data_IF_916488689449
#
_entry.id   IF_916488689449
#
_cell.length_a   1.000
_cell.length_b   1.000
_cell.length_c   1.000
_cell.angle_alpha   90.00
_cell.angle_beta   90.00
_cell.angle_gamma   90.00
#
_symmetry.space_group_name_H-M   'P 1'
#
loop_
_entity.id
_entity.type
_entity.pdbx_description
1 polymer ?
#
# COMPACT_ATOMS: atom_id res chain seq x y z
N UNK A 1 -14.42 16.91 -16.75
CA UNK A 1 -14.54 15.75 -16.50
C UNK A 1 -13.94 15.58 -15.15
N UNK A 2 -14.42 15.42 -14.11
CA UNK A 2 -14.36 15.44 -12.62
C UNK A 2 -13.89 13.76 -12.55
N UNK A 3 -12.06 13.74 -12.42
CA UNK A 3 -11.43 12.46 -12.66
C UNK A 3 -10.81 12.37 -11.11
N UNK A 4 -11.40 11.78 -9.76
CA UNK A 4 -10.51 11.44 -9.04
C UNK A 4 -11.65 10.94 -8.39
N UNK A 5 -11.33 9.65 -7.65
CA UNK A 5 -11.86 8.92 -6.88
C UNK A 5 -12.71 9.06 -5.21
N UNK A 6 -12.28 10.36 -4.91
CA UNK A 6 -12.30 11.11 -4.04
C UNK A 6 -13.57 11.60 -3.44
N UNK A 7 -14.59 12.10 -2.79
CA UNK A 7 -15.18 13.06 -2.78
C UNK A 7 -14.52 14.52 -2.98
N UNK A 8 -15.39 15.91 -3.02
CA UNK A 8 -15.59 16.86 -3.28
C UNK A 8 -15.60 17.20 -1.65
N UNK A 9 -13.70 18.14 -1.78
CA UNK A 9 -13.84 18.74 -0.02
C UNK A 9 -14.58 20.39 0.20
N UNK A 10 -15.46 20.11 1.06
CA UNK A 10 -16.09 21.31 1.54
C UNK A 10 -15.50 22.19 2.20
N UNK A 11 -14.18 22.47 2.01
CA UNK A 11 -13.49 23.24 2.78
C UNK A 11 -12.99 24.93 1.82
N UNK A 12 -13.03 25.90 2.59
CA UNK A 12 -12.89 27.06 1.79
C UNK A 12 -12.90 28.15 3.17
N UNK A 13 -11.34 28.61 2.95
CA UNK A 13 -10.71 29.72 4.31
C UNK A 13 -9.82 30.47 3.35
N UNK A 14 -9.58 31.55 4.05
CA UNK A 14 -8.41 32.55 3.57
C UNK A 14 -7.17 32.65 4.06
N UNK A 15 -7.13 31.63 4.90
CA UNK A 15 -5.86 31.84 5.14
C UNK A 15 -6.24 30.10 6.13
N UNK A 16 -5.49 29.10 5.80
CA UNK A 16 -5.14 27.69 6.42
C UNK A 16 -4.30 27.08 6.56
N UNK A 17 -3.63 26.51 7.53
CA UNK A 17 -2.65 25.58 7.61
C UNK A 17 -3.13 23.89 7.39
N UNK A 18 -2.23 23.52 6.59
CA UNK A 18 -2.01 21.86 6.38
C UNK A 18 -0.92 21.04 7.00
N UNK A 19 -1.81 19.77 8.35
CA UNK A 19 -0.57 19.09 8.57
C UNK A 19 -0.54 17.85 8.53
N UNK A 20 0.38 16.91 8.83
CA UNK A 20 0.16 15.41 8.06
C UNK A 20 0.38 14.32 9.06
N UNK A 21 -0.38 12.82 9.04
CA UNK A 21 0.27 11.81 10.28
C UNK A 21 -0.10 10.78 9.18
N UNK A 22 0.82 10.06 9.59
CA UNK A 22 0.67 8.42 8.58
C UNK A 22 0.14 7.55 9.99
N UNK A 23 -0.47 6.59 9.49
CA UNK A 23 -0.69 5.34 9.71
C UNK A 23 -0.73 4.28 9.39
N UNK A 24 0.35 3.18 9.53
CA UNK A 24 0.21 2.29 8.21
C UNK A 24 0.51 2.44 6.53
N UNK A 25 -1.02 2.27 5.93
CA UNK A 25 -0.61 2.67 4.27
C UNK A 25 -2.13 3.83 4.30
N UNK A 26 -2.03 4.09 5.12
CA UNK A 26 -3.13 5.69 5.45
C UNK A 26 -2.73 6.75 5.92
N UNK A 27 -2.76 8.22 5.15
CA UNK A 27 -1.89 9.38 5.59
C UNK A 27 -3.48 9.98 5.57
N UNK A 28 -3.21 10.61 6.88
CA UNK A 28 -4.39 11.82 6.90
C UNK A 28 -3.99 13.32 7.04
N UNK A 29 -4.43 13.87 6.15
CA UNK A 29 -4.18 15.52 5.98
C UNK A 29 -5.36 16.05 6.98
N UNK A 30 -4.39 17.40 7.75
CA UNK A 30 -5.62 18.19 8.62
C UNK A 30 -5.24 19.44 7.99
N UNK A 31 -6.61 19.93 7.72
CA UNK A 31 -6.97 21.45 7.05
C UNK A 31 -7.52 22.49 8.19
N UNK A 32 -6.65 22.82 8.65
CA UNK A 32 -7.18 23.94 9.77
C UNK A 32 -7.14 25.69 9.45
N UNK A 33 -7.99 26.71 9.41
CA UNK A 33 -8.03 28.08 9.53
C UNK A 33 -6.82 28.19 10.73
N UNK A 34 -5.99 29.59 10.25
CA UNK A 34 -5.74 30.13 11.28
C UNK A 34 -6.22 30.80 11.71
N UNK A 35 -7.27 31.42 11.76
CA UNK A 35 -7.90 32.08 12.82
C UNK A 35 -9.19 31.35 13.10
N UNK A 36 -9.66 30.68 13.98
CA UNK A 36 -10.51 29.29 14.17
C UNK A 36 -11.57 30.13 14.49
N UNK A 37 -12.02 31.38 14.99
CA UNK A 37 -13.16 31.77 15.47
C UNK A 37 -13.86 32.48 14.16
N UNK A 38 -13.26 33.26 13.43
CA UNK A 38 -13.59 33.27 12.03
C UNK A 38 -13.87 32.40 11.11
N UNK A 39 -12.84 31.44 11.20
CA UNK A 39 -12.97 30.13 9.90
C UNK A 39 -13.71 29.35 9.76
N UNK A 40 -13.70 27.93 8.81
CA UNK A 40 -14.38 26.87 8.95
C UNK A 40 -13.60 25.86 10.35
N UNK A 41 -14.65 24.79 10.46
CA UNK A 41 -14.17 24.15 11.19
C UNK A 41 -12.58 22.89 10.81
N UNK A 42 -11.79 22.01 11.36
CA UNK A 42 -10.72 22.00 11.10
C UNK A 42 -11.52 20.77 9.79
N UNK A 43 -10.56 20.54 9.05
CA UNK A 43 -11.56 19.10 7.99
C UNK A 43 -10.48 18.40 7.62
N UNK A 44 -10.57 17.01 8.50
CA UNK A 44 -9.49 15.92 8.29
C UNK A 44 -9.74 15.33 6.94
N UNK A 45 -8.63 14.55 6.22
CA UNK A 45 -8.82 13.86 5.02
C UNK A 45 -8.09 12.81 4.93
N UNK A 46 -8.53 10.92 4.85
CA UNK A 46 -7.79 10.46 5.00
C UNK A 46 -7.15 9.90 4.02
N UNK A 47 -6.21 9.35 3.15
CA UNK A 47 -5.82 9.08 2.10
C UNK A 47 -5.05 7.72 1.94
N UNK A 48 -5.09 7.08 0.49
CA UNK A 48 -4.31 5.82 0.27
C UNK A 48 -3.72 6.03 -0.84
N UNK A 49 -2.87 6.10 -1.07
CA UNK A 49 -2.10 6.39 -2.63
C UNK A 49 -2.07 5.32 -3.39
N UNK A 50 -2.38 3.99 -3.18
CA UNK A 50 -2.76 2.88 -4.33
C UNK A 50 -1.14 3.07 -4.87
N UNK A 51 -1.14 2.59 -6.40
CA UNK A 51 0.15 2.37 -6.54
C UNK A 51 0.96 3.48 -7.12
N UNK A 52 0.42 4.66 -7.64
CA UNK A 52 1.15 5.93 -8.08
C UNK A 52 0.71 7.17 -7.53
N UNK A 53 -0.20 6.70 -7.11
CA UNK A 53 -0.08 8.45 -5.88
C UNK A 53 0.60 8.98 -4.84
N UNK A 54 0.88 10.24 -5.18
CA UNK A 54 2.19 11.08 -4.41
C UNK A 54 1.75 12.33 -3.65
N UNK A 55 2.49 13.15 -3.25
CA UNK A 55 2.25 14.57 -3.03
C UNK A 55 3.42 15.29 -3.41
N UNK A 56 2.92 16.37 -4.38
CA UNK A 56 4.05 17.27 -4.47
C UNK A 56 3.90 18.70 -4.83
N UNK A 57 4.78 19.31 -4.23
CA UNK A 57 4.57 21.04 -4.30
C UNK A 57 4.80 21.62 -5.47
N UNK A 58 4.17 22.05 -6.71
CA UNK A 58 4.44 22.74 -7.63
C UNK A 58 3.98 24.06 -7.82
N UNK A 59 4.40 25.00 -8.61
CA UNK A 59 4.18 26.32 -9.13
C UNK A 59 2.30 26.00 -9.45
N UNK A 60 2.08 27.11 -9.19
CA UNK A 60 0.37 27.02 -9.48
C UNK A 60 -0.05 27.40 -10.83
N UNK A 61 1.34 28.01 -11.65
CA UNK A 61 1.13 27.76 -12.92
C UNK A 61 1.28 26.46 -13.89
N UNK A 62 2.40 26.09 -13.29
CA UNK A 62 2.49 24.85 -13.42
C UNK A 62 2.60 23.37 -13.05
N UNK A 63 0.86 23.06 -12.97
CA UNK A 63 0.26 21.57 -12.30
C UNK A 63 0.40 20.59 -12.97
N UNK A 64 1.28 19.41 -11.81
CA UNK A 64 1.19 18.33 -12.63
C UNK A 64 -0.23 17.86 -13.09
N UNK A 65 0.00 17.13 -14.81
CA UNK A 65 -1.09 16.50 -15.52
C UNK A 65 -2.06 15.97 -14.79
N UNK A 66 -1.95 14.92 -13.81
CA UNK A 66 -2.48 13.90 -12.91
C UNK A 66 -3.02 14.59 -11.31
N UNK A 67 -2.85 15.76 -11.34
CA UNK A 67 -3.12 16.78 -10.03
C UNK A 67 -4.87 16.55 -9.82
N UNK A 68 -5.33 15.41 -9.15
CA UNK A 68 -6.64 15.31 -8.95
C UNK A 68 -7.16 16.21 -7.64
N UNK A 69 -6.43 16.36 -6.59
CA UNK A 69 -6.70 17.36 -5.83
C UNK A 69 -5.98 18.10 -5.13
N UNK A 70 -5.68 19.46 -4.46
CA UNK A 70 -4.96 20.86 -5.16
C UNK A 70 -5.30 21.94 -3.77
N UNK A 71 -4.23 22.07 -2.77
CA UNK A 71 -4.32 22.98 -2.23
C UNK A 71 -3.57 23.94 -2.21
N UNK A 72 -3.96 25.31 -2.87
CA UNK A 72 -3.20 26.61 -2.80
C UNK A 72 -2.84 26.96 -2.01
N UNK A 73 -1.44 27.80 -2.33
CA UNK A 73 -1.23 28.45 -1.22
C UNK A 73 -1.46 30.16 -1.28
N UNK A 74 -1.01 30.53 -0.42
CA UNK A 74 -1.37 32.66 -0.43
C UNK A 74 -0.37 33.14 -0.85
N UNK A 75 0.99 32.73 -0.89
CA UNK A 75 2.18 33.67 -1.54
C UNK A 75 2.35 33.99 -2.89
N UNK A 76 2.87 34.85 -3.24
CA UNK A 76 2.95 35.16 -4.46
C UNK A 76 5.21 34.83 -4.97
N UNK A 77 5.86 34.12 -5.95
CA UNK A 77 4.32 33.46 -6.72
C UNK A 77 3.37 32.07 -5.92
N UNK A 78 2.08 31.96 -6.40
CA UNK A 78 1.74 31.08 -5.73
C UNK A 78 2.09 29.32 -6.52
N UNK A 79 1.79 28.55 -5.14
CA UNK A 79 2.18 27.49 -5.13
C UNK A 79 1.06 26.36 -5.28
N UNK A 80 0.97 25.14 -4.98
CA UNK A 80 -0.15 23.91 -4.75
C UNK A 80 0.66 22.86 -4.30
N UNK A 81 0.10 22.36 -3.54
CA UNK A 81 0.27 21.09 -2.90
C UNK A 81 -0.75 20.09 -3.78
N UNK A 82 -0.27 19.51 -4.38
CA UNK A 82 -1.59 18.25 -5.36
C UNK A 82 -0.94 17.09 -4.89
N UNK A 83 -1.98 16.22 -5.08
CA UNK A 83 -2.46 14.94 -4.83
C UNK A 83 -2.46 14.23 -6.01
N UNK A 84 -1.26 13.76 -7.09
CA UNK A 84 -1.00 13.11 -7.93
C UNK A 84 -0.78 11.77 -8.36
N UNK A 85 -1.99 11.26 -9.10
CA UNK A 85 -2.47 9.84 -9.17
C UNK A 85 -2.61 9.24 -10.57
N UNK A 86 -1.26 9.31 -11.49
CA UNK A 86 -1.23 8.84 -12.85
C UNK A 86 -2.40 8.15 -13.14
N UNK A 87 -2.56 6.71 -12.35
CA UNK A 87 -3.45 5.55 -12.11
C UNK A 87 -4.69 5.39 -11.55
N UNK A 88 -4.66 6.83 -11.03
CA UNK A 88 -6.23 6.67 -10.54
C UNK A 88 -6.66 5.34 -9.30
N UNK A 89 -5.84 4.64 -8.96
CA UNK A 89 -5.88 3.96 -7.90
C UNK A 89 -6.03 4.32 -6.65
N UNK A 90 -5.78 5.55 -6.21
CA UNK A 90 -5.53 6.50 -4.98
C UNK A 90 -6.95 6.58 -4.69
N UNK A 91 -7.13 7.20 -3.24
CA UNK A 91 -8.64 7.22 -3.10
C UNK A 91 -8.46 8.35 -1.78
N UNK A 92 -9.10 9.39 -1.43
CA UNK A 92 -9.34 10.32 -0.19
C UNK A 92 -10.96 10.02 0.51
N UNK A 93 -10.83 10.43 1.76
CA UNK A 93 -11.89 10.42 2.45
C UNK A 93 -12.38 11.21 3.60
N UNK A 94 -13.24 12.24 3.59
CA UNK A 94 -14.04 12.95 4.29
C UNK A 94 -13.47 12.43 5.85
N UNK A 95 -13.25 13.22 6.87
CA UNK A 95 -13.07 13.17 8.44
C UNK A 95 -11.46 12.17 8.81
N UNK A 96 -12.13 12.08 9.96
CA UNK A 96 -10.58 11.65 10.57
C UNK A 96 -10.11 10.36 10.74
N UNK A 97 -11.30 9.43 10.60
CA UNK A 97 -11.22 7.78 11.00
C UNK A 97 -10.46 6.70 10.15
N UNK A 98 -9.14 6.66 10.42
CA UNK A 98 -9.09 5.25 9.85
C UNK A 98 -9.67 4.29 9.22
N UNK A 99 -8.76 3.42 8.25
CA UNK A 99 -10.12 2.25 7.94
C UNK A 99 -10.17 0.98 9.33
N UNK A 100 -11.80 0.84 9.95
CA UNK A 100 -12.21 0.56 10.92
C UNK A 100 -10.91 -0.84 10.88
N UNK A 101 -11.21 -1.65 9.96
CA UNK A 101 -10.48 -3.38 9.74
C UNK A 101 -9.04 -3.00 9.85
N UNK A 102 -8.21 -1.96 9.76
CA UNK A 102 -6.94 -2.00 10.22
C UNK A 102 -6.14 -1.68 11.14
N UNK A 103 -5.16 -2.89 11.23
CA UNK A 103 -4.85 -2.93 12.58
C UNK A 103 -3.91 -1.75 13.38
N UNK A 104 -3.03 -1.72 14.44
CA UNK A 104 -2.41 -0.88 14.68
C UNK A 104 -0.79 -0.73 13.48
N UNK A 105 -0.50 0.33 13.27
CA UNK A 105 0.99 1.09 12.64
C UNK A 105 2.13 -0.07 12.75
N UNK A 106 3.07 -0.48 12.18
CA UNK A 106 3.69 -1.45 12.51
C UNK A 106 5.13 -0.22 13.19
N UNK A 107 4.77 0.81 12.39
CA UNK A 107 6.06 1.85 12.69
C UNK A 107 5.72 2.58 13.97
N UNK A 108 4.21 3.36 14.13
CA UNK A 108 4.46 4.06 14.95
C UNK A 108 3.67 3.69 16.21
N UNK A 109 2.99 2.18 16.23
CA UNK A 109 2.27 1.59 17.61
C UNK A 109 2.64 0.18 17.47
N UNK A 110 4.23 0.06 17.69
CA UNK A 110 4.81 -1.20 17.76
C UNK A 110 4.26 -2.26 18.51
N UNK A 111 4.15 -1.74 19.95
CA UNK A 111 3.89 -2.72 20.86
C UNK A 111 2.59 -3.07 20.52
N UNK A 112 1.55 -2.44 20.39
CA UNK A 112 0.01 -2.40 20.16
C UNK A 112 0.14 -3.61 19.02
N UNK A 113 0.62 -3.33 18.09
CA UNK A 113 0.57 -4.02 16.88
C UNK A 113 1.20 -5.40 16.94
N UNK A 114 2.40 -5.70 18.11
CA UNK A 114 2.76 -6.70 18.34
C UNK A 114 1.85 -7.77 19.15
N UNK A 115 1.01 -6.86 20.10
CA UNK A 115 0.08 -7.17 20.79
C UNK A 115 -1.37 -7.72 19.88
N UNK A 116 -1.67 -6.62 18.90
CA UNK A 116 -3.03 -7.74 18.46
C UNK A 116 -2.42 -8.43 17.67
N UNK A 117 -1.14 -9.04 17.14
CA UNK A 117 -1.06 -10.33 16.35
C UNK A 117 -0.94 -11.51 17.61
N UNK A 118 -0.31 -11.37 18.56
CA UNK A 118 0.39 -12.31 19.54
C UNK A 118 -1.14 -12.72 20.06
N UNK A 119 -2.60 -11.76 20.34
CA UNK A 119 -3.41 -11.83 20.81
C UNK A 119 -4.69 -12.65 20.22
N UNK A 120 -3.82 -12.58 18.92
CA UNK A 120 -5.58 -13.10 17.97
C UNK A 120 -5.00 -14.03 17.08
N UNK A 121 -3.38 -14.94 17.53
CA UNK A 121 -3.13 -16.32 16.65
C UNK A 121 -3.60 -17.37 16.41
N UNK A 122 -4.86 -17.47 16.98
CA UNK A 122 -6.36 -18.06 17.02
C UNK A 122 -6.71 -18.38 15.82
N UNK A 123 -6.95 -16.85 15.29
CA UNK A 123 -7.72 -16.52 13.92
C UNK A 123 -7.37 -17.32 13.00
N UNK A 124 -8.07 -17.58 12.00
CA UNK A 124 -8.15 -18.27 10.84
C UNK A 124 -7.36 -17.95 9.68
N UNK A 125 -7.08 -16.06 9.54
CA UNK A 125 -6.11 -15.81 9.14
C UNK A 125 -4.87 -16.38 9.14
N UNK A 126 -4.23 -16.97 10.34
CA UNK A 126 -2.99 -17.18 10.79
C UNK A 126 -2.82 -18.66 10.06
N UNK A 127 -3.85 -19.57 9.72
CA UNK A 127 -3.96 -21.03 9.15
C UNK A 127 -2.98 -20.56 7.46
N UNK A 128 -3.15 -19.72 7.04
CA UNK A 128 -1.98 -19.02 6.08
C UNK A 128 -0.58 -19.43 5.54
N UNK A 129 0.20 -19.48 4.30
CA UNK A 129 1.36 -18.59 4.46
C UNK A 129 1.73 -17.42 5.05
N UNK A 130 2.78 -17.58 5.77
CA UNK A 130 3.21 -16.61 6.25
C UNK A 130 4.11 -15.12 5.38
N UNK A 131 4.20 -15.42 3.98
CA UNK A 131 4.47 -14.14 3.29
C UNK A 131 2.82 -13.75 2.55
N UNK A 132 1.61 -14.57 2.90
CA UNK A 132 0.57 -13.86 2.70
C UNK A 132 -0.20 -13.13 3.85
N UNK A 133 0.02 -13.80 4.99
CA UNK A 133 -0.22 -13.13 5.87
C UNK A 133 0.10 -11.97 6.83
N UNK A 134 1.44 -11.43 6.50
CA UNK A 134 2.10 -10.52 6.33
C UNK A 134 1.48 -9.51 5.14
N UNK A 135 0.54 -9.40 4.52
CA UNK A 135 0.35 -8.52 3.88
C UNK A 135 -1.39 -8.30 4.32
N UNK A 136 -1.78 -8.86 5.55
CA UNK A 136 -3.21 -9.04 6.05
C UNK A 136 -2.91 -7.26 7.08
N UNK A 137 -3.81 -6.41 6.20
CA UNK A 137 -3.69 -4.93 6.84
C UNK A 137 -4.54 -4.99 8.48
N UNK A 138 -5.31 -5.97 8.43
CA UNK A 138 -5.85 -6.17 10.35
C UNK A 138 -4.71 -6.30 11.25
N UNK A 139 -3.48 -7.00 11.15
CA UNK A 139 -2.55 -7.47 11.49
C UNK A 139 -1.20 -6.67 11.48
N UNK A 140 -0.98 -6.44 10.21
CA UNK A 140 0.46 -6.33 9.95
C UNK A 140 0.31 -4.79 8.33
N UNK A 141 -0.79 -4.23 9.67
CA UNK A 141 -0.87 -2.34 8.44
C UNK A 141 0.38 -1.41 8.50
N UNK A 142 0.85 -1.45 7.16
CA UNK A 142 2.08 -0.83 7.09
C UNK A 142 3.28 -2.11 6.10
N UNK A 143 2.75 -3.42 5.97
CA UNK A 143 3.88 -4.07 5.31
C UNK A 143 3.20 -4.63 4.10
N UNK A 144 4.20 -4.41 3.12
CA UNK A 144 4.17 -3.84 1.18
C UNK A 144 4.68 -5.26 0.96
N UNK A 145 4.20 -5.27 -0.36
CA UNK A 145 5.28 -6.59 -1.13
C UNK A 145 6.85 -6.58 -1.11
N UNK A 146 7.34 -5.58 -0.82
CA UNK A 146 9.17 -5.43 -0.91
C UNK A 146 9.17 -5.73 0.76
N UNK A 147 8.55 -4.97 1.69
CA UNK A 147 8.43 -5.23 3.07
C UNK A 147 8.92 -7.08 3.21
N UNK A 148 7.70 -7.70 3.30
CA UNK A 148 7.19 -8.63 3.55
C UNK A 148 8.34 -9.83 2.42
N UNK A 149 9.04 -9.65 1.50
CA UNK A 149 10.36 -10.46 1.11
C UNK A 149 11.51 -10.49 2.07
N UNK A 150 11.72 -9.05 2.17
CA UNK A 150 12.92 -8.20 2.91
C UNK A 150 12.84 -8.52 4.34
N UNK A 151 11.85 -8.87 5.01
CA UNK A 151 11.37 -9.40 6.58
C UNK A 151 11.42 -11.03 6.55
N UNK A 152 11.15 -11.80 5.82
CA UNK A 152 11.63 -13.33 5.89
C UNK A 152 12.54 -13.55 5.02
N UNK A 153 12.97 -13.15 4.00
CA UNK A 153 14.63 -13.07 4.04
C UNK A 153 15.67 -13.22 5.43
N UNK A 154 15.59 -11.71 5.87
CA UNK A 154 17.03 -11.52 7.38
C UNK A 154 16.51 -12.83 8.29
N UNK A 155 15.29 -13.51 8.51
CA UNK A 155 15.19 -14.12 9.54
C UNK A 155 15.44 -15.87 8.30
N UNK A 156 15.31 -15.97 7.21
CA UNK A 156 15.33 -17.12 6.71
C UNK A 156 13.93 -18.11 6.96
N UNK A 157 13.13 -17.15 6.71
CA UNK A 157 11.69 -17.90 6.88
C UNK A 157 11.18 -18.65 5.63
N UNK A 158 10.63 -19.89 5.59
CA UNK A 158 9.67 -20.20 4.03
C UNK A 158 8.94 -19.69 3.62
N UNK A 159 8.45 -18.37 2.53
CA UNK A 159 7.56 -17.81 2.94
C UNK A 159 6.08 -18.46 2.93
N UNK A 160 6.04 -20.06 2.25
CA UNK A 160 5.09 -20.69 1.92
C UNK A 160 4.77 -21.41 3.71
N UNK A 161 5.23 -21.40 4.78
CA UNK A 161 5.17 -21.76 5.95
C UNK A 161 4.06 -21.04 6.55
N UNK A 162 3.79 -22.46 7.75
CA UNK A 162 2.00 -21.98 8.13
C UNK A 162 2.36 -20.73 8.92
N UNK A 163 1.42 -19.45 8.73
CA UNK A 163 1.83 -18.13 9.56
C UNK A 163 1.84 -18.48 10.97
N UNK A 164 0.91 -19.25 12.00
CA UNK A 164 0.40 -20.11 13.13
C UNK A 164 1.84 -20.23 13.50
N UNK A 165 2.23 -21.54 13.11
CA UNK A 165 3.71 -22.29 13.31
C UNK A 165 5.05 -21.29 13.90
N UNK A 166 5.15 -20.47 12.55
CA UNK A 166 5.98 -19.33 12.71
C UNK A 166 5.77 -18.29 13.82
N UNK A 167 4.54 -18.28 13.71
CA UNK A 167 4.45 -16.98 15.12
C UNK A 167 4.64 -17.50 16.79
N UNK A 168 3.74 -19.29 16.72
CA UNK A 168 4.13 -20.06 17.96
C UNK A 168 5.34 -19.81 18.58
N UNK A 169 6.26 -20.62 17.59
CA UNK A 169 7.73 -20.90 17.64
C UNK A 169 8.08 -19.51 18.59
N UNK A 170 8.13 -18.78 17.87
CA UNK A 170 8.18 -17.17 18.36
C UNK A 170 8.27 -16.85 19.98
N UNK A 171 7.03 -17.11 20.29
CA UNK A 171 6.31 -17.10 21.08
C UNK A 171 6.70 -17.57 22.43
N UNK A 172 6.59 -18.95 21.97
CA UNK A 172 7.70 -19.90 22.94
C UNK A 172 8.87 -19.24 23.10
N UNK A 173 10.13 -19.10 21.87
CA UNK A 173 11.41 -18.35 22.39
C UNK A 173 11.51 -17.26 23.31
N UNK A 174 9.87 -16.17 23.39
CA UNK A 174 10.24 -15.28 23.77
C UNK A 174 9.58 -15.32 25.13
N UNK A 175 9.36 -16.44 25.40
CA UNK A 175 8.79 -16.81 26.80
C UNK A 175 9.95 -17.86 27.62
N UNK A 176 10.58 -18.57 26.88
CA UNK A 176 11.53 -18.89 26.96
C UNK A 176 12.91 -17.83 27.70
N UNK A 177 12.99 -17.22 26.87
CA UNK A 177 13.88 -16.04 27.02
C UNK A 177 13.61 -15.02 28.63
N UNK A 178 12.11 -15.13 28.60
CA UNK A 178 12.10 -13.84 30.23
C UNK A 178 11.84 -14.96 31.30
N UNK A 179 11.91 -16.83 31.06
CA UNK A 179 12.03 -17.50 31.84
C UNK A 179 13.63 -17.77 32.35
N UNK A 180 14.34 -17.50 31.78
CA UNK A 180 16.28 -17.65 31.54
C UNK A 180 16.83 -16.17 32.05
N UNK A 181 16.04 -15.56 31.43
CA UNK A 181 16.83 -13.95 31.61
C UNK A 181 16.19 -13.08 33.16
N UNK A 182 15.81 -13.88 34.21
CA UNK A 182 15.57 -12.97 35.53
C UNK A 182 16.39 -11.96 35.64
N UNK A 183 17.89 -12.65 35.87
CA UNK A 183 18.45 -12.24 36.89
C UNK A 183 19.88 -11.18 35.31
N UNK A 184 19.19 -10.83 34.22
CA UNK A 184 20.30 -10.42 33.51
C UNK A 184 19.64 -8.63 33.18
N UNK A 185 20.77 -8.00 33.78
CA UNK A 185 20.78 -6.73 33.52
C UNK A 185 20.33 -6.50 32.41
N UNK A 186 19.21 -4.98 32.04
CA UNK A 186 18.47 -4.32 30.69
C UNK A 186 19.43 -4.28 29.44
N UNK A 187 20.85 -3.76 30.03
CA UNK A 187 21.60 -3.37 28.78
C UNK A 187 22.17 -4.79 28.19
N UNK A 188 22.48 -5.59 29.26
CA UNK A 188 22.23 -7.34 28.49
C UNK A 188 21.48 -7.75 27.38
N UNK A 189 20.12 -7.41 28.37
CA UNK A 189 18.54 -7.87 27.70
C UNK A 189 18.49 -7.04 26.45
N UNK A 190 18.92 -5.68 25.67
CA UNK A 190 18.83 -5.34 24.80
C UNK A 190 19.45 -5.33 24.07
N UNK A 191 21.07 -5.68 24.34
CA UNK A 191 22.02 -6.50 22.99
C UNK A 191 21.32 -7.50 22.60
N UNK A 192 21.43 -8.93 23.03
CA UNK A 192 20.31 -10.16 22.78
C UNK A 192 19.33 -10.04 22.42
N UNK A 193 18.32 -8.70 22.52
CA UNK A 193 17.41 -8.29 21.05
C UNK A 193 18.22 -8.20 20.12
N UNK A 194 18.85 -7.26 20.39
CA UNK A 194 19.48 -6.40 18.88
C UNK A 194 20.29 -7.55 18.26
N UNK A 195 20.85 -8.40 18.63
CA UNK A 195 21.62 -9.55 17.74
C UNK A 195 20.23 -10.57 17.48
N UNK A 196 19.33 -10.77 18.31
CA UNK A 196 18.69 -12.04 17.73
C UNK A 196 16.95 -11.22 17.94
N UNK A 197 17.03 -10.49 16.59
CA UNK A 197 15.18 -9.75 16.46
C UNK A 197 14.45 -10.66 16.07
N UNK A 198 13.10 -10.75 16.17
CA UNK A 198 12.21 -12.00 16.26
C UNK A 198 11.41 -11.25 14.92
N UNK A 199 10.49 -11.55 14.39
CA UNK A 199 9.46 -11.61 12.97
C UNK A 199 8.63 -10.26 13.17
N UNK A 200 8.03 -10.00 14.49
CA UNK A 200 7.69 -8.72 14.65
C UNK A 200 8.58 -7.77 14.72
N UNK A 201 9.75 -7.69 15.77
CA UNK A 201 10.35 -6.62 15.68
C UNK A 201 11.22 -6.76 14.22
N UNK A 202 11.45 -7.38 13.46
CA UNK A 202 11.67 -7.02 12.12
C UNK A 202 10.47 -6.23 11.28
N UNK A 203 9.41 -6.68 11.25
CA UNK A 203 7.77 -5.96 11.04
C UNK A 203 8.03 -4.54 11.40
N UNK A 204 8.62 -3.89 12.56
CA UNK A 204 9.14 -2.52 12.81
C UNK A 204 10.67 -1.98 12.63
N UNK A 205 11.63 -2.54 12.54
CA UNK A 205 13.00 -2.12 12.41
C UNK A 205 13.13 -2.13 10.54
N UNK A 206 12.62 -3.02 10.28
CA UNK A 206 13.09 -3.08 8.66
C UNK A 206 12.35 -1.94 8.18
N UNK A 207 10.89 -1.07 8.10
CA UNK A 207 10.48 -0.06 7.45
C UNK A 207 11.10 1.21 8.29
N UNK A 208 11.67 1.24 9.27
CA UNK A 208 12.59 1.93 10.38
C UNK A 208 13.87 2.13 10.06
N UNK A 209 14.56 1.43 8.73
CA UNK A 209 15.32 1.46 8.58
C UNK A 209 15.40 2.44 7.11
N UNK A 210 14.32 1.67 6.27
CA UNK A 210 13.76 2.85 5.36
C UNK A 210 13.65 4.07 5.67
N UNK A 211 12.74 4.55 6.17
CA UNK A 211 12.72 6.00 6.74
C UNK A 211 13.39 6.60 7.59
N UNK A 212 14.63 6.19 8.21
CA UNK A 212 16.55 6.43 8.65
C UNK A 212 16.48 7.08 7.56
N UNK A 213 17.07 5.99 5.61
CA UNK A 213 17.76 5.92 5.20
C UNK A 213 16.91 7.23 3.96
N UNK A 214 15.50 7.14 3.98
CA UNK A 214 14.74 8.65 2.99
C UNK A 214 14.89 9.74 3.88
N UNK A 215 15.66 9.96 4.89
CA UNK A 215 15.06 10.96 6.08
C UNK A 215 16.17 12.37 5.35
N UNK A 216 16.50 12.09 3.97
CA UNK A 216 17.37 13.76 3.91
C UNK A 216 16.59 13.86 2.47
N UNK A 217 15.93 13.20 1.67
CA UNK A 217 15.37 13.06 0.06
C UNK A 217 14.18 12.25 0.35
N UNK A 218 12.87 13.68 0.49
CA UNK A 218 11.68 13.48 0.93
C UNK A 218 10.92 14.30 -0.82
N UNK A 219 11.93 14.68 -1.65
CA UNK A 219 12.09 15.37 -3.07
C UNK A 219 11.69 13.36 -3.98
N UNK A 220 10.71 13.43 -4.42
CA UNK A 220 10.77 11.95 -5.37
C UNK A 220 11.41 12.15 -6.65
N UNK A 221 11.72 13.43 -7.17
CA UNK A 221 12.38 13.54 -8.04
C UNK A 221 14.11 13.41 -8.16
N UNK A 222 14.80 13.65 -7.11
CA UNK A 222 16.34 12.80 -7.07
C UNK A 222 16.57 11.83 -7.28
N UNK A 223 16.93 10.84 -8.50
CA UNK A 223 17.80 10.03 -9.15
C UNK A 223 18.22 9.33 -8.21
N UNK A 224 18.98 9.67 -7.07
CA UNK A 224 19.76 9.31 -6.39
C UNK A 224 19.20 7.98 -4.89
N UNK A 225 17.60 9.15 -4.72
CA UNK A 225 16.82 8.10 -4.03
C UNK A 225 16.44 6.64 -4.09
N UNK A 226 16.38 6.70 -5.54
CA UNK A 226 16.02 5.14 -5.93
C UNK A 226 17.09 4.32 -5.98
N UNK A 227 18.20 5.11 -6.40
CA UNK A 227 19.52 3.73 -6.52
C UNK A 227 19.58 3.38 -5.04
N UNK A 228 19.53 4.33 -3.73
CA UNK A 228 20.16 4.45 -2.61
C UNK A 228 19.10 3.20 -1.89
N UNK A 229 17.36 3.35 -2.21
CA UNK A 229 16.46 2.04 -1.93
C UNK A 229 16.99 1.17 -3.14
N UNK A 230 17.27 0.71 -3.96
CA UNK A 230 17.30 -0.26 -4.94
C UNK A 230 18.63 -1.07 -4.16
N UNK A 231 19.75 -0.24 -3.62
CA UNK A 231 21.19 -0.75 -2.87
C UNK A 231 20.99 -1.60 -1.45
N UNK A 232 19.68 -1.01 -0.81
CA UNK A 232 19.38 -1.43 0.65
C UNK A 232 17.98 -2.66 0.29
N UNK A 233 17.96 -2.81 -1.14
CA UNK A 233 17.33 -4.36 -0.93
C UNK A 233 18.22 -5.25 -1.12
N UNK A 234 17.72 -6.58 -0.33
CA UNK A 234 18.26 -7.67 0.03
C UNK A 234 17.59 -9.36 -0.62
N UNK A 235 16.72 -8.71 -0.90
CA UNK A 235 15.93 -9.74 -1.89
C UNK A 235 14.82 -9.49 -3.00
N UNK A 236 13.77 -8.19 -2.61
CA UNK A 236 12.89 -7.90 -3.39
C UNK A 236 13.79 -7.57 -5.11
N UNK A 237 13.35 -8.11 -5.78
CA UNK A 237 13.91 -8.29 -6.93
C UNK A 237 15.77 -8.39 -7.58
N UNK A 238 16.28 -8.55 -6.09
CA UNK A 238 17.48 -8.99 -6.76
C UNK A 238 18.22 -9.89 -7.19
N UNK A 239 18.95 -9.97 -8.24
CA UNK A 239 19.52 -10.96 -8.80
C UNK A 239 20.14 -11.69 -8.64
N UNK A 240 19.79 -13.73 -8.80
CA UNK A 240 19.78 -14.92 -8.11
C UNK A 240 18.57 -15.31 -6.81
N UNK A 241 17.81 -14.76 -6.47
CA UNK A 241 16.97 -14.60 -5.72
C UNK A 241 15.58 -15.23 -6.58
N UNK A 242 15.25 -16.62 -5.82
CA UNK A 242 13.47 -17.33 -6.84
C UNK A 242 12.94 -16.37 -6.21
N UNK A 243 11.76 -16.65 -7.06
CA UNK A 243 10.24 -16.14 -7.04
C UNK A 243 9.24 -17.21 -7.40
N UNK A 244 7.88 -17.01 -6.60
CA UNK A 244 6.73 -17.88 -6.67
C UNK A 244 5.70 -16.40 -6.37
N UNK A 245 4.17 -17.15 -6.78
CA UNK A 245 3.24 -16.44 -6.88
C UNK A 245 2.55 -16.90 -5.50
N UNK A 246 1.82 -16.14 -4.76
CA UNK A 246 0.86 -16.36 -3.63
C UNK A 246 -0.54 -16.52 -4.20
N UNK A 247 -1.36 -17.02 -3.73
CA UNK A 247 -2.87 -16.87 -3.81
C UNK A 247 -3.38 -15.91 -4.40
N UNK A 248 -3.20 -14.52 -3.83
CA UNK A 248 -3.69 -13.47 -4.61
C UNK A 248 -3.02 -13.17 -6.09
N UNK A 249 -2.12 -13.79 -6.61
CA UNK A 249 -1.06 -13.76 -8.08
C UNK A 249 -0.17 -12.56 -7.42
N UNK A 250 0.24 -12.10 -6.51
CA UNK A 250 1.39 -11.18 -5.93
C UNK A 250 2.88 -12.02 -5.56
N UNK A 251 3.52 -11.63 -6.46
CA UNK A 251 4.90 -12.25 -6.44
C UNK A 251 6.04 -12.36 -4.92
N UNK A 252 6.51 -13.07 -4.64
CA UNK A 252 7.15 -12.96 -3.47
C UNK A 252 8.52 -13.54 -3.93
N UNK A 253 9.48 -12.83 -3.16
CA UNK A 253 10.94 -13.02 -3.56
C UNK A 253 11.45 -13.88 -2.33
N UNK A 254 12.32 -14.95 -2.47
CA UNK A 254 12.77 -15.65 -1.27
C UNK A 254 14.24 -16.04 -1.65
N UNK A 255 15.08 -17.29 -0.90
CA UNK A 255 16.60 -17.54 -1.18
C UNK A 255 16.48 -19.07 -0.96
N UNK A 256 16.28 -19.69 -1.72
CA UNK A 256 16.25 -21.42 -2.24
C UNK A 256 17.57 -21.72 -1.49
N UNK A 257 17.74 -22.62 -0.61
CA UNK A 257 19.00 -23.61 -0.06
C UNK A 257 19.09 -22.71 0.94
N UNK A 258 18.69 -22.19 1.32
CA UNK A 258 19.34 -21.16 3.04
C UNK A 258 18.47 -22.41 4.36
N UNK A 259 17.72 -22.95 3.66
CA UNK A 259 16.50 -23.55 4.69
C UNK A 259 17.07 -24.37 4.99
N UNK A 260 18.17 -24.49 5.72
CA UNK A 260 18.48 -25.56 6.92
C UNK A 260 18.91 -24.82 8.43
N UNK A 261 18.38 -24.96 9.53
CA UNK A 261 19.11 -24.91 10.76
C UNK A 261 18.25 -23.48 11.51
N UNK A 262 17.82 -22.76 11.17
CA UNK A 262 17.20 -21.83 11.94
C UNK A 262 16.03 -21.67 13.04
N UNK A 263 15.26 -22.27 12.18
CA UNK A 263 14.17 -22.86 13.46
C UNK A 263 14.77 -24.64 13.42
N UNK A 264 14.42 -24.56 14.77
CA UNK A 264 14.92 -26.20 15.49
C UNK A 264 14.30 -26.87 16.07
N UNK A 265 13.43 -26.74 14.34
CA UNK A 265 11.64 -27.70 14.40
C UNK A 265 12.44 -29.05 14.15
N UNK A 266 12.03 -29.95 15.05
CA UNK A 266 12.83 -31.07 14.85
C UNK A 266 11.80 -31.70 13.64
N UNK A 267 13.23 -33.04 13.29
CA UNK A 267 12.54 -33.78 12.18
C UNK A 267 11.55 -34.90 12.21
N UNK A 268 10.62 -34.37 11.43
CA UNK A 268 9.51 -35.33 11.65
C UNK A 268 9.80 -36.29 10.45
N UNK A 269 10.49 -38.04 11.20
CA UNK A 269 11.01 -38.89 10.11
C UNK A 269 8.85 -39.51 9.98
N UNK A 270 8.60 -38.70 9.13
CA UNK A 270 7.27 -39.12 8.78
C UNK A 270 7.14 -39.39 7.21
N UNK A 271 7.20 -40.98 6.57
CA UNK A 271 7.40 -40.67 5.06
C UNK A 271 6.17 -40.37 4.09
N UNK A 272 6.28 -39.73 3.18
CA UNK A 272 5.12 -38.61 2.85
C UNK A 272 4.58 -40.12 2.08
N UNK A 273 2.82 -39.95 2.04
CA UNK A 273 1.59 -40.64 1.05
C UNK A 273 2.36 -40.35 0.29
N UNK A 274 2.02 -41.49 -1.27
CA UNK A 274 1.89 -41.44 -2.46
C UNK A 274 1.28 -40.60 -3.22
N UNK A 275 1.25 -39.16 -3.29
CA UNK A 275 0.22 -38.26 -3.88
C UNK A 275 0.60 -37.39 -5.00
N UNK A 276 1.28 -38.15 -6.23
CA UNK A 276 1.12 -37.20 -7.46
C UNK A 276 1.45 -35.99 -7.90
N UNK A 277 2.58 -35.38 -7.86
CA UNK A 277 3.28 -34.02 -8.91
C UNK A 277 4.11 -34.62 -9.56
N UNK A 278 4.82 -34.36 -10.84
CA UNK A 278 5.79 -35.04 -11.70
C UNK A 278 7.41 -34.56 -11.63
N UNK A 279 8.24 -35.39 -10.47
CA UNK A 279 9.55 -34.69 -10.88
C UNK A 279 10.05 -35.25 -12.37
N UNK A 280 10.06 -33.66 -13.47
CA UNK A 280 11.49 -33.66 -13.96
C UNK A 280 12.53 -32.62 -13.82
N UNK A 281 13.78 -32.73 -14.40
CA UNK A 281 14.93 -32.10 -14.70
C UNK A 281 15.47 -31.86 -13.60
N UNK A 282 16.30 -32.77 -12.94
CA UNK A 282 18.07 -32.36 -12.88
C UNK A 282 18.56 -32.39 -14.33
N UNK A 283 19.18 -31.07 -14.65
CA UNK A 283 20.03 -31.33 -15.89
C UNK A 283 21.50 -30.41 -15.40
N UNK A 284 22.63 -31.40 -15.82
CA UNK A 284 23.97 -30.40 -14.95
C UNK A 284 23.98 -29.12 -15.99
N UNK A 285 24.92 -28.33 -14.49
CA UNK A 285 25.83 -27.16 -15.20
C UNK A 285 26.84 -27.89 -15.39
N UNK A 286 27.70 -27.87 -17.25
CA UNK A 286 29.07 -27.92 -17.23
C UNK A 286 29.78 -26.11 -16.74
N UNK A 287 30.83 -26.76 -15.95
CA UNK A 287 31.59 -25.49 -15.98
C UNK A 287 32.46 -25.35 -16.71
N UNK A 288 32.56 -24.03 -17.66
CA UNK A 288 34.60 -23.78 -17.82
C UNK A 288 34.19 -22.43 -18.82
N UNK A 289 35.05 -21.71 -18.77
CA UNK A 289 35.51 -20.45 -19.70
C UNK A 289 36.61 -21.09 -19.95
N UNK A 290 37.56 -20.64 -21.19
CA UNK A 290 37.55 -19.71 -21.66
C UNK A 290 37.31 -18.63 -22.76
N UNK A 291 38.07 -17.39 -22.96
CA UNK A 291 37.85 -16.52 -24.11
C UNK A 291 38.81 -16.79 -24.99
N UNK A 292 38.85 -16.21 -26.44
CA UNK A 292 39.19 -15.70 -27.48
C UNK A 292 37.89 -14.96 -28.78
N UNK A 293 38.83 -14.21 -29.70
CA UNK A 293 38.43 -13.25 -30.23
C UNK A 293 38.16 -13.76 -31.39
N UNK A 294 38.14 -12.66 -33.09
CA UNK A 294 36.98 -13.04 -33.73
C UNK A 294 37.42 -13.29 -35.26
N UNK A 295 36.45 -14.02 -36.13
CA UNK A 295 36.77 -14.15 -37.17
C UNK A 295 35.52 -14.16 -37.98
N UNK A 296 35.53 -13.95 -39.41
CA UNK A 296 34.64 -14.13 -40.64
C UNK A 296 34.88 -14.64 -41.51
N UNK A 297 33.74 -14.94 -42.37
CA UNK A 297 34.34 -15.40 -43.99
C UNK A 297 32.69 -16.52 -44.16
N UNK A 298 31.94 -16.37 -44.62
CA UNK A 298 30.69 -16.87 -45.62
C UNK A 298 31.73 -17.32 -46.68
N UNK A 299 31.10 -18.23 -47.40
CA UNK A 299 29.62 -19.18 -47.40
C UNK A 299 29.48 -20.53 -48.76
N UNK A 300 28.38 -21.10 -48.90
CA UNK A 300 27.77 -21.34 -49.65
C UNK A 300 26.41 -21.54 -49.74
N UNK A 301 25.45 -20.95 -51.01
CA UNK A 301 25.09 -21.33 -52.09
C UNK A 301 24.96 -22.88 -52.65
N UNK A 302 23.84 -22.91 -53.03
CA UNK A 302 22.29 -21.87 -53.89
C UNK A 302 22.05 -22.98 -54.54
N UNK A 303 20.02 -22.33 -54.37
CA UNK A 303 18.96 -22.78 -55.73
C UNK A 303 18.68 -21.60 -56.02
N UNK A 304 18.46 -20.85 -57.02
CA UNK A 304 17.18 -19.61 -57.19
C UNK A 304 16.11 -20.07 -57.83
N UNK A 305 15.17 -19.57 -57.87
CA UNK A 305 13.98 -19.54 -58.95
C UNK A 305 13.64 -17.56 -58.96
N UNK A 306 13.98 -17.53 -60.46
CA UNK A 306 14.03 -15.40 -60.80
C UNK A 306 12.65 -14.96 -60.40
N UNK A 307 13.34 -13.54 -59.85
CA UNK A 307 12.89 -12.05 -60.65
C UNK A 307 11.02 -11.93 -60.89
N UNK A 308 11.03 -10.69 -60.51
CA UNK A 308 11.80 -9.21 -61.14
C UNK A 308 11.34 -8.28 -60.22
N UNK A 309 12.10 -7.28 -59.52
CA UNK A 309 12.32 -5.81 -59.75
C UNK A 309 10.97 -5.10 -59.25
N UNK A 310 11.50 -4.11 -58.54
CA UNK A 310 12.02 -3.08 -58.27
C UNK A 310 12.12 -2.13 -57.21
N UNK A 311 13.28 -1.27 -56.92
CA UNK A 311 13.53 -0.69 -55.35
C UNK A 311 13.45 0.45 -55.57
N UNK A 312 13.17 1.70 -54.21
CA UNK A 312 12.94 2.79 -53.93
C UNK A 312 14.38 3.90 -54.24
N UNK A 313 14.12 5.00 -53.45
CA UNK A 313 13.22 5.41 -51.90
C UNK A 313 13.06 7.15 -52.43
N UNK A 314 13.14 7.79 -51.18
CA UNK A 314 13.07 9.40 -50.63
C UNK A 314 11.28 9.98 -50.28
N UNK A 315 11.47 10.61 -49.44
CA UNK A 315 11.89 11.12 -48.61
C UNK A 315 10.93 12.94 -49.11
N UNK A 316 11.25 14.02 -48.16
CA UNK A 316 10.56 15.07 -47.91
C UNK A 316 9.36 15.67 -48.71
N UNK A 317 8.38 16.34 -47.80
CA UNK A 317 8.41 17.48 -47.06
C UNK A 317 7.02 17.93 -46.18
N UNK A 318 6.87 19.16 -45.88
CA UNK A 318 5.59 19.64 -44.87
C UNK A 318 4.58 20.41 -46.16
N UNK A 319 3.69 20.65 -45.74
CA UNK A 319 2.92 21.61 -46.23
C UNK A 319 1.57 21.72 -45.31
N UNK A 320 1.27 22.83 -45.07
CA UNK A 320 0.17 23.18 -44.04
C UNK A 320 -1.17 23.78 -45.19
N UNK A 321 -2.34 23.24 -45.22
CA UNK A 321 -3.07 24.56 -45.68
C UNK A 321 -4.28 24.60 -44.51
N UNK A 322 -4.79 26.07 -44.64
CA UNK A 322 -5.78 26.45 -43.54
C UNK A 322 -7.44 26.61 -43.96
N UNK A 323 -7.96 26.44 -43.31
CA UNK A 323 -9.81 26.94 -43.58
C UNK A 323 -10.36 26.58 -44.51
N UNK A 324 -11.59 26.00 -44.77
CA UNK A 324 -12.68 27.12 -44.11
C UNK A 324 -13.94 26.83 -43.49
N UNK A 325 -15.00 27.56 -42.46
CA UNK A 325 -15.87 26.76 -42.25
C UNK A 325 -17.59 27.23 -43.06
N UNK A 326 -17.95 26.57 -43.42
CA UNK A 326 -19.49 26.46 -43.95
C UNK A 326 -20.80 25.74 -43.23
N UNK A 327 -21.69 25.95 -43.29
CA UNK A 327 -22.90 25.41 -42.42
C UNK A 327 -24.57 24.94 -42.81
N UNK A 328 -24.41 24.00 -42.58
CA UNK A 328 -25.71 23.16 -42.62
C UNK A 328 -27.05 23.32 -43.65
N UNK A 329 -27.87 22.69 -43.69
CA UNK A 329 -28.90 22.06 -42.57
C UNK A 329 -29.32 20.67 -43.44
N UNK A 330 -30.12 19.73 -42.50
CA UNK A 330 -31.26 19.11 -42.46
C UNK A 330 -32.09 18.14 -43.20
N UNK A 331 -32.25 17.03 -42.64
CA UNK A 331 -33.04 15.99 -42.61
C UNK A 331 -32.62 14.95 -41.12
N UNK A 332 -33.63 14.45 -40.45
CA UNK A 332 -35.01 14.60 -39.74
C UNK A 332 -35.50 13.56 -39.35
N UNK A 333 -36.42 13.34 -38.65
CA UNK A 333 -37.52 12.70 -37.73
C UNK A 333 -37.87 12.78 -36.54
N UNK A 334 -39.33 13.03 -36.53
CA UNK A 334 -39.99 13.30 -34.92
C UNK A 334 -40.22 11.96 -34.10
N UNK A 335 -40.15 12.05 -33.23
CA UNK A 335 -41.15 11.72 -32.12
C UNK A 335 -42.60 12.00 -32.77
N UNK A 336 -42.69 10.40 -31.66
CA UNK A 336 -44.28 10.00 -31.77
C UNK A 336 -43.99 10.92 -30.30
N UNK A 337 -45.21 11.10 -29.75
CA UNK A 337 -45.64 12.22 -28.27
C UNK A 337 -47.16 11.56 -27.72
N UNK A 338 -48.12 10.82 -26.88
CA UNK A 338 -49.27 11.24 -26.03
C UNK A 338 -49.25 11.77 -24.90
N UNK A 339 -50.30 12.62 -24.92
CA UNK A 339 -50.74 13.17 -23.83
C UNK A 339 -51.99 13.46 -23.73
N UNK A 340 -53.21 13.33 -22.78
CA UNK A 340 -53.41 13.34 -21.45
C UNK A 340 -54.98 14.11 -20.87
N UNK A 341 -55.13 13.44 -20.07
CA UNK A 341 -56.37 13.97 -19.05
C UNK A 341 -56.52 13.17 -18.04
N UNK A 342 -56.70 13.54 -16.57
CA UNK A 342 -57.19 15.04 -16.04
C UNK A 342 -57.60 14.53 -14.28
N UNK A 343 -57.24 15.11 -13.13
CA UNK A 343 -57.61 14.88 -11.90
C UNK A 343 -59.09 15.28 -11.51
N UNK A 344 -59.42 15.10 -10.35
CA UNK A 344 -58.56 15.64 -8.99
C UNK A 344 -58.28 14.63 -7.77
N UNK A 345 -57.78 14.51 -6.73
CA UNK A 345 -58.07 15.43 -5.56
C UNK A 345 -57.29 14.92 -4.30
N UNK A 346 -57.41 16.00 -3.42
CA UNK A 346 -57.05 15.88 -1.95
C UNK A 346 -57.68 15.79 -0.96
N UNK A 347 -58.05 15.44 0.74
CA UNK A 347 -57.40 16.63 1.54
C UNK A 347 -56.17 16.34 2.56
N UNK A 348 -55.77 16.90 3.17
CA UNK A 348 -55.68 17.78 4.54
C UNK A 348 -54.36 16.68 5.45
N UNK A 349 -54.10 17.46 6.18
CA UNK A 349 -52.59 16.76 7.37
C UNK A 349 -53.75 17.24 8.77
N UNK A 350 -53.02 16.51 9.71
CA UNK A 350 -52.44 17.76 10.55
C UNK A 350 -51.51 16.64 11.24
N UNK A 351 -50.39 17.11 11.93
CA UNK A 351 -49.04 16.84 12.63
C UNK A 351 -49.64 16.78 14.24
N UNK A 352 -49.19 15.45 14.83
CA UNK A 352 -49.42 15.60 16.01
C UNK A 352 -48.05 15.45 17.12
N UNK A 353 -48.04 16.57 17.81
CA UNK A 353 -46.55 16.34 19.26
C UNK A 353 -46.97 15.58 20.26
N UNK A 354 -46.65 14.80 20.91
CA UNK A 354 -46.57 14.49 21.88
C UNK A 354 -44.53 14.71 22.97
N UNK A 355 -44.31 15.30 23.55
CA UNK A 355 -43.35 16.07 24.58
C UNK A 355 -44.34 15.27 25.95
N UNK A 356 -43.70 14.71 26.59
CA UNK A 356 -43.00 14.73 27.90
C UNK A 356 -43.12 13.89 28.79
N UNK A 357 -41.35 13.51 29.84
CA UNK A 357 -41.70 13.16 30.90
C UNK A 357 -42.33 11.76 31.76
N UNK A 358 -41.52 11.14 32.03
CA UNK A 358 -41.89 10.72 33.70
C UNK A 358 -40.44 10.58 34.11
N UNK A 359 -39.85 11.17 35.33
CA UNK A 359 -38.28 10.62 35.47
C UNK A 359 -38.68 9.71 37.16
N UNK A 360 -37.70 8.97 37.02
CA UNK A 360 -38.06 8.43 39.00
C UNK A 360 -36.44 8.18 39.30
N UNK A 361 -36.70 9.77 40.34
CA UNK A 361 -35.46 9.08 41.70
C UNK A 361 -36.55 8.74 42.78
N UNK A 362 -35.60 7.82 43.32
CA UNK A 362 -35.87 7.58 44.58
C UNK A 362 -34.84 8.00 45.84
N UNK A 363 -35.66 8.52 46.74
CA UNK A 363 -34.87 9.06 47.72
C UNK A 363 -34.74 8.54 49.40
N UNK A 364 -33.80 8.91 49.93
CA UNK A 364 -33.42 8.60 51.36
C UNK A 364 -34.78 8.80 52.14
N UNK A 365 -34.82 7.99 53.39
CA UNK A 365 -35.44 8.11 54.79
C UNK A 365 -35.00 7.02 55.32
N UNK A 366 -34.49 6.99 56.84
CA UNK A 366 -33.47 7.78 58.02
C UNK A 366 -33.08 6.92 58.88
N UNK A 367 -32.68 7.75 59.63
CA UNK A 367 -32.39 7.40 60.75
C UNK A 367 -33.16 6.66 62.32
N UNK A 368 -32.34 6.39 63.48
CA UNK A 368 -32.25 7.16 64.76
C UNK A 368 -30.78 6.68 65.89
N UNK A 369 -30.29 7.98 66.48
CA UNK A 369 -29.58 7.99 67.51
C UNK A 369 -28.29 7.71 67.42
N UNK A 370 -26.91 8.15 68.19
CA UNK A 370 -26.93 8.76 69.10
C UNK A 370 -25.57 9.32 69.48
N UNK A 371 -25.36 10.02 70.49
CA UNK A 371 -25.65 11.06 71.80
C UNK A 371 -25.35 12.27 71.17
#
# INVERSE_FOLDING_TARGET
SAVGRGPEVPFRSEAYGISAVARGKELRLTLSALDPAAGPPAQDLVFRFGMSGSFRLSPAAELPRHAHLRFLTRESPQRALCFVDPRRFGSWRLGDAWQPERGPCVVSEYQAFRENVLKNLDDRAFDKPICEVLLNQKYFNGIGNYLRAEILFRLKIPPFEKARTVLEALKEREQERRKKDPSLTLSKKVKLRQENPDLLELCHTVPMEVIMAEKPLLDPEHSDNYAAFKNWLRCYLVPGMSSLRDRSGRTIWFQVGAWGCSLGLGSPQTTPPRGHWPVFFLLRLPLHSPALTPTQVSPRALKQRRRAAGNPPKSEEEEEEKEEEAARPGKGRARGRRKVTAAPASPEVPLSVRRSRRTSARRDKGEPGSP
#
